data_IF_252353601205
#
_entry.id   IF_252353601205
#
_cell.length_a   1.000
_cell.length_b   1.000
_cell.length_c   1.000
_cell.angle_alpha   90.00
_cell.angle_beta   90.00
_cell.angle_gamma   90.00
#
_symmetry.space_group_name_H-M   'P 1'
#
loop_
_entity.id
_entity.type
_entity.pdbx_description
1 polymer ?
#
# COMPACT_ATOMS: atom_id res chain seq x y z
N UNK A 1 -6.55 1.63 -1.57
CA UNK A 1 -6.91 0.22 -1.50
C UNK A 1 -8.66 -0.20 -2.02
N UNK A 2 -9.69 0.58 -1.74
CA UNK A 2 -10.89 -0.02 -1.87
C UNK A 2 -10.93 -0.13 -3.44
N UNK A 3 -10.74 0.95 -4.11
CA UNK A 3 -10.91 1.08 -5.63
C UNK A 3 -10.15 -0.04 -6.30
N UNK A 4 -8.67 -0.61 -6.11
CA UNK A 4 -7.92 -1.66 -6.23
C UNK A 4 -8.41 -3.00 -6.22
N UNK A 5 -9.62 -3.18 -4.67
CA UNK A 5 -10.34 -4.40 -4.86
C UNK A 5 -11.37 -4.45 -5.95
N UNK A 6 -12.04 -3.25 -5.99
CA UNK A 6 -13.35 -3.46 -6.79
C UNK A 6 -13.06 -3.69 -8.27
N UNK A 7 -11.64 -3.05 -9.07
CA UNK A 7 -11.27 -3.12 -10.42
C UNK A 7 -11.19 -4.23 -10.20
N UNK A 8 -10.21 -5.12 -9.70
CA UNK A 8 -10.06 -6.65 -9.39
C UNK A 8 -10.76 -7.86 -9.03
N UNK A 9 -12.65 -6.83 -8.59
CA UNK A 9 -13.23 -7.58 -8.12
C UNK A 9 -14.24 -8.18 -9.53
N UNK A 10 -15.29 -9.38 -9.59
CA UNK A 10 -16.23 -9.49 -10.36
C UNK A 10 -17.26 -8.45 -10.24
N UNK A 11 -17.00 -7.63 -9.13
CA UNK A 11 -18.39 -6.49 -8.91
C UNK A 11 -17.32 -5.18 -9.21
N UNK A 12 -16.55 -5.00 -10.58
CA UNK A 12 -16.06 -3.93 -10.45
C UNK A 12 -16.84 -2.98 -10.93
N UNK A 13 -17.91 -2.67 -11.79
CA UNK A 13 -18.69 -1.56 -12.19
C UNK A 13 -19.22 -0.89 -10.86
N UNK A 14 -19.45 -1.62 -9.28
CA UNK A 14 -19.37 -0.90 -8.26
C UNK A 14 -19.01 0.80 -8.32
N UNK A 15 -17.43 0.40 -8.66
CA UNK A 15 -17.03 1.91 -8.85
C UNK A 15 -17.73 2.49 -9.14
N UNK A 16 -18.70 2.58 -9.71
CA UNK A 16 -19.29 3.99 -10.50
C UNK A 16 -20.57 4.50 -9.67
N UNK A 17 -20.64 3.44 -8.80
CA UNK A 17 -22.20 3.72 -7.31
C UNK A 17 -21.26 4.86 -6.07
N UNK A 18 -19.79 4.77 -6.76
CA UNK A 18 -19.21 6.28 -5.22
C UNK A 18 -19.26 7.50 -6.04
N UNK A 19 -19.32 7.41 -7.46
CA UNK A 19 -19.84 8.68 -8.08
C UNK A 19 -18.40 9.60 -8.24
N UNK A 20 -17.45 8.49 -8.75
CA UNK A 20 -15.94 9.24 -8.80
C UNK A 20 -15.94 10.32 -9.91
N UNK A 21 -16.36 10.85 -10.41
CA UNK A 21 -16.81 11.37 -11.21
C UNK A 21 -17.08 13.05 -10.72
N UNK A 22 -17.57 13.10 -9.20
CA UNK A 22 -17.95 13.94 -8.71
C UNK A 22 -17.16 14.19 -7.18
N UNK A 23 -16.88 12.73 -6.69
CA UNK A 23 -15.96 12.48 -5.43
C UNK A 23 -14.33 13.19 -5.61
N UNK A 24 -13.84 12.51 -7.30
CA UNK A 24 -12.58 13.03 -7.28
C UNK A 24 -12.52 14.72 -7.66
N UNK A 25 -13.11 15.30 -8.43
CA UNK A 25 -13.07 16.49 -8.27
C UNK A 25 -13.07 17.37 -6.99
N UNK A 26 -14.22 17.04 -6.34
CA UNK A 26 -14.44 17.57 -4.83
C UNK A 26 -13.45 17.25 -3.56
N UNK A 27 -12.53 16.24 -3.86
CA UNK A 27 -11.77 15.99 -2.76
C UNK A 27 -10.02 16.55 -3.18
N UNK A 28 -10.28 17.08 -4.67
CA UNK A 28 -8.92 17.71 -5.25
C UNK A 28 -9.10 18.66 -5.22
N UNK A 29 -10.33 19.69 -4.75
CA UNK A 29 -10.36 21.22 -4.99
C UNK A 29 -9.58 22.36 -3.84
N UNK A 30 -9.79 21.55 -2.56
CA UNK A 30 -8.51 22.15 -1.58
C UNK A 30 -7.54 21.97 -1.86
N UNK A 31 -7.11 20.68 -2.67
CA UNK A 31 -5.32 20.51 -2.68
C UNK A 31 -4.86 21.51 -3.82
N UNK A 32 -5.98 21.83 -5.32
CA UNK A 32 -6.01 22.88 -5.93
C UNK A 32 -5.85 24.48 -5.46
N UNK A 33 -6.98 24.67 -4.26
CA UNK A 33 -7.07 25.83 -3.89
C UNK A 33 -6.15 26.44 -3.05
N UNK A 34 -5.20 25.04 -2.42
CA UNK A 34 -3.97 25.43 -1.74
C UNK A 34 -2.93 25.56 -2.57
N UNK A 35 -2.49 24.65 -3.71
CA UNK A 35 -1.74 24.97 -4.45
C UNK A 35 -1.53 26.10 -5.37
N UNK A 36 -3.05 26.86 -5.71
CA UNK A 36 -3.21 28.22 -6.21
C UNK A 36 -2.57 28.95 -4.98
N UNK A 37 -2.84 28.77 -4.03
CA UNK A 37 -2.62 30.21 -2.91
C UNK A 37 -1.10 30.10 -2.97
N UNK A 38 -0.05 28.91 -2.82
CA UNK A 38 1.30 29.02 -2.63
C UNK A 38 1.89 29.25 -3.90
N UNK A 39 1.64 28.84 -5.20
CA UNK A 39 1.63 29.86 -6.34
C UNK A 39 1.77 31.14 -6.26
N UNK A 40 0.67 31.54 -5.78
CA UNK A 40 0.56 33.25 -5.65
C UNK A 40 1.54 34.22 -4.54
N UNK A 41 2.13 32.93 -3.84
CA UNK A 41 3.07 33.80 -2.57
C UNK A 41 4.63 33.70 -3.28
N UNK A 42 4.70 32.19 -3.85
CA UNK A 42 5.89 32.26 -4.07
C UNK A 42 6.71 31.75 -5.60
N UNK A 43 5.60 31.87 -6.31
CA UNK A 43 5.75 31.68 -7.88
C UNK A 43 5.97 30.08 -8.21
N UNK A 44 5.30 29.23 -7.43
CA UNK A 44 5.66 27.74 -7.39
C UNK A 44 7.02 27.32 -6.89
N UNK A 45 7.76 27.82 -6.42
CA UNK A 45 8.86 27.26 -6.12
C UNK A 45 8.78 26.22 -4.73
N UNK A 46 7.89 26.31 -3.59
CA UNK A 46 8.00 25.25 -3.18
C UNK A 46 6.81 24.05 -3.71
N UNK A 47 6.17 24.16 -4.44
CA UNK A 47 5.70 23.17 -4.97
C UNK A 47 6.59 22.13 -5.38
N UNK A 48 7.42 22.90 -6.92
CA UNK A 48 8.27 22.27 -7.61
C UNK A 48 9.74 21.81 -6.43
N UNK A 49 10.05 22.47 -5.26
CA UNK A 49 10.94 21.45 -4.33
C UNK A 49 10.03 20.17 -4.04
N UNK A 50 9.06 20.61 -2.97
CA UNK A 50 8.10 19.62 -2.91
C UNK A 50 7.98 18.08 -3.81
N UNK A 51 7.80 18.68 -5.13
CA UNK A 51 7.80 17.44 -5.82
C UNK A 51 8.82 16.82 -6.57
N UNK A 52 9.80 17.68 -6.57
CA UNK A 52 11.31 17.18 -6.67
C UNK A 52 11.66 16.12 -5.80
N UNK A 53 11.73 16.56 -4.28
CA UNK A 53 12.01 15.86 -3.10
C UNK A 53 11.05 14.68 -2.82
N UNK A 54 9.82 14.82 -2.55
CA UNK A 54 8.94 14.21 -2.16
C UNK A 54 8.57 12.70 -3.27
N UNK A 55 8.12 13.43 -4.46
CA UNK A 55 8.26 12.55 -5.54
C UNK A 55 9.04 11.86 -6.46
N UNK A 56 10.11 12.92 -6.79
CA UNK A 56 11.19 12.33 -8.07
C UNK A 56 12.42 11.59 -7.22
N UNK A 57 13.09 12.19 -6.18
CA UNK A 57 14.00 12.23 -5.15
C UNK A 57 13.93 10.17 -4.86
N UNK A 58 12.36 10.29 -4.42
CA UNK A 58 11.82 9.01 -3.50
C UNK A 58 11.57 7.48 -4.65
N UNK A 59 11.27 7.86 -5.95
CA UNK A 59 11.35 7.15 -6.58
C UNK A 59 12.62 6.89 -7.42
N UNK A 60 13.46 7.33 -8.20
CA UNK A 60 15.14 7.68 -8.23
C UNK A 60 15.79 7.22 -7.72
N UNK A 61 16.30 8.11 -6.50
CA UNK A 61 17.10 7.82 -5.79
C UNK A 61 17.05 7.59 -4.07
N UNK A 62 18.09 7.41 -3.49
CA UNK A 62 18.11 7.42 -2.06
C UNK A 62 18.06 8.46 -1.76
N UNK A 63 16.86 9.45 -0.55
CA UNK A 63 17.06 10.29 0.10
C UNK A 63 17.96 10.31 1.47
N UNK A 64 18.61 10.57 1.88
CA UNK A 64 19.52 10.51 3.54
C UNK A 64 19.86 8.71 3.34
N UNK A 65 20.49 8.62 1.71
CA UNK A 65 21.45 6.94 2.51
C UNK A 65 20.45 5.55 2.64
N UNK A 66 19.48 6.08 2.89
CA UNK A 66 18.42 4.57 2.87
C UNK A 66 18.06 3.96 1.46
N UNK A 67 18.86 3.18 1.25
CA UNK A 67 18.85 2.36 0.00
C UNK A 67 18.92 0.73 0.62
N UNK A 68 18.46 -0.28 -0.21
CA UNK A 68 18.76 -1.26 0.05
C UNK A 68 18.44 -2.51 -1.08
N UNK A 69 18.89 -3.73 -1.78
CA UNK A 69 18.59 -4.11 -2.27
C UNK A 69 17.07 -4.83 -1.67
N UNK A 70 16.46 -5.03 -3.26
CA UNK A 70 15.34 -5.68 -3.59
C UNK A 70 14.97 -7.02 -2.57
N UNK A 71 13.78 -7.18 -1.74
CA UNK A 71 13.87 -7.71 -0.55
C UNK A 71 13.91 -7.35 0.94
N UNK A 72 14.09 -6.33 0.73
CA UNK A 72 14.53 -5.80 2.43
C UNK A 72 13.51 -5.30 3.25
N UNK A 73 12.72 -5.20 2.66
CA UNK A 73 11.19 -5.15 3.53
C UNK A 73 10.38 -6.39 3.94
N UNK A 74 10.33 -7.43 3.03
CA UNK A 74 10.69 -8.80 3.23
C UNK A 74 11.22 -9.67 4.46
N UNK A 75 12.54 -9.27 3.96
CA UNK A 75 13.64 -9.51 5.36
C UNK A 75 12.82 -9.11 6.41
N UNK A 76 12.61 -7.60 6.48
CA UNK A 76 12.29 -6.97 7.94
C UNK A 76 11.06 -7.30 8.12
N UNK A 77 10.41 -7.72 7.33
CA UNK A 77 9.02 -8.56 7.77
C UNK A 77 9.19 -10.09 8.90
N UNK A 78 9.63 -10.68 7.95
CA UNK A 78 9.82 -11.76 8.55
C UNK A 78 10.53 -11.79 10.11
N UNK A 79 11.57 -10.63 10.52
CA UNK A 79 11.90 -10.34 11.70
C UNK A 79 10.93 -10.08 12.55
N UNK A 80 10.19 -9.05 11.90
CA UNK A 80 9.22 -7.98 12.80
C UNK A 80 7.99 -8.86 13.55
N UNK A 81 7.84 -9.88 12.51
CA UNK A 81 6.91 -10.78 13.02
C UNK A 81 7.63 -12.32 13.79
N UNK A 82 8.20 -12.29 13.79
CA UNK A 82 9.02 -13.05 14.86
C UNK A 82 8.35 -13.62 16.11
N UNK A 83 7.65 -14.56 16.97
CA UNK A 83 7.83 -16.01 16.98
C UNK A 83 6.80 -16.56 15.46
N UNK A 84 5.63 -16.00 14.78
CA UNK A 84 4.62 -16.06 14.24
C UNK A 84 5.12 -16.05 12.63
N UNK A 85 6.47 -15.81 12.25
CA UNK A 85 6.94 -16.07 10.93
C UNK A 85 7.08 -17.50 10.46
N UNK A 86 6.95 -18.32 11.61
CA UNK A 86 6.11 -19.68 11.17
C UNK A 86 5.05 -19.81 10.40
N UNK A 87 4.07 -19.33 10.62
CA UNK A 87 2.81 -19.00 9.62
C UNK A 87 2.88 -18.40 8.32
N UNK A 88 3.78 -17.98 8.32
CA UNK A 88 3.90 -17.22 6.96
C UNK A 88 3.83 -18.47 5.78
N UNK A 89 4.00 -19.49 5.38
CA UNK A 89 4.00 -20.25 4.82
C UNK A 89 2.37 -21.01 4.45
N UNK A 90 1.91 -21.21 5.24
CA UNK A 90 0.39 -20.84 5.77
C UNK A 90 -0.36 -20.60 5.27
N UNK A 91 0.34 -18.78 5.58
CA UNK A 91 -0.86 -17.90 5.21
C UNK A 91 -0.38 -17.60 3.44
N UNK A 92 1.09 -18.12 3.01
CA UNK A 92 0.88 -17.63 1.18
C UNK A 92 0.00 -18.59 0.79
N UNK A 93 -0.32 -20.20 1.19
CA UNK A 93 -0.71 -21.11 0.63
C UNK A 93 -2.10 -21.07 0.84
N UNK A 94 -2.69 -20.44 1.90
CA UNK A 94 -3.97 -19.69 1.84
C UNK A 94 -4.66 -18.64 0.71
N UNK A 95 -3.33 -17.83 0.83
CA UNK A 95 -4.01 -16.78 -0.17
C UNK A 95 -3.86 -16.79 -0.85
N UNK A 96 -3.07 -17.84 -1.92
CA UNK A 96 -2.61 -18.43 -3.60
C UNK A 96 -4.55 -19.14 -3.72
N UNK A 97 -4.90 -20.06 -2.72
CA UNK A 97 -6.26 -21.03 -2.57
C UNK A 97 -7.28 -20.29 -2.62
N UNK A 98 -7.15 -19.32 -2.00
CA UNK A 98 -8.70 -17.99 -1.60
C UNK A 98 -8.46 -17.02 -2.55
N UNK A 99 -7.22 -16.38 -3.00
CA UNK A 99 -7.59 -15.26 -4.34
C UNK A 99 -8.21 -15.44 -5.23
N UNK A 100 -7.89 -17.19 -5.88
CA UNK A 100 -9.06 -17.16 -7.08
C UNK A 100 -10.72 -16.78 -6.90
N UNK A 101 -11.55 -16.73 -5.48
CA UNK A 101 -12.81 -16.33 -5.69
C UNK A 101 -12.60 -14.62 -5.66
N UNK A 102 -11.75 -14.27 -5.73
CA UNK A 102 -11.89 -12.42 -5.99
C UNK A 102 -13.06 -11.98 -5.70
N UNK A 103 -13.51 -12.52 -4.21
CA UNK A 103 -14.31 -11.96 -3.25
C UNK A 103 -14.17 -11.49 -1.52
N UNK A 104 -15.21 -10.95 -1.09
CA UNK A 104 -15.17 -11.20 0.30
C UNK A 104 -14.11 -10.36 1.67
N UNK A 105 -14.10 -10.91 2.65
CA UNK A 105 -13.17 -9.72 3.26
C UNK A 105 -11.22 -10.35 3.26
N UNK A 106 -11.12 -11.52 2.74
CA UNK A 106 -9.98 -12.18 2.68
C UNK A 106 -9.27 -11.82 1.17
N UNK A 107 -9.97 -11.93 0.40
CA UNK A 107 -9.53 -11.06 -0.81
C UNK A 107 -9.38 -9.69 -0.69
N UNK A 108 -9.58 -8.42 0.15
CA UNK A 108 -9.97 -7.51 0.52
C UNK A 108 -8.36 -7.01 1.20
N UNK A 109 -8.19 -7.99 2.40
CA UNK A 109 -7.09 -7.91 3.15
C UNK A 109 -5.38 -8.59 2.46
N UNK A 110 -5.89 -9.25 1.43
CA UNK A 110 -4.60 -9.92 0.72
C UNK A 110 -4.55 -8.73 -0.07
N UNK A 111 -5.53 -8.12 -0.74
CA UNK A 111 -4.88 -7.20 -1.59
C UNK A 111 -4.11 -5.71 -1.23
N UNK A 112 -4.86 -5.62 0.55
CA UNK A 112 -4.43 -4.30 1.36
C UNK A 112 -2.87 -4.97 1.54
N UNK A 113 -2.62 -5.73 1.67
CA UNK A 113 -1.14 -6.63 2.13
C UNK A 113 -0.09 -6.20 0.97
N UNK A 114 -0.78 -6.63 -0.24
CA UNK A 114 0.17 -7.26 -1.76
C UNK A 114 0.61 -5.48 -1.98
N UNK A 115 -0.53 -4.34 -2.24
CA UNK A 115 -0.28 -2.98 -2.59
C UNK A 115 0.33 -2.35 -1.61
N UNK A 116 0.25 -2.29 -0.24
CA UNK A 116 0.90 -2.06 0.66
C UNK A 116 2.33 -1.81 1.20
N UNK A 117 2.54 -3.44 0.24
CA UNK A 117 4.40 -3.50 0.68
C UNK A 117 4.82 -3.63 -0.68
N UNK A 118 4.09 -4.09 -1.88
CA UNK A 118 4.73 -3.78 -3.56
C UNK A 118 5.51 -2.42 -4.22
N UNK A 119 3.65 -1.50 -3.28
CA UNK A 119 4.41 -0.26 -3.63
C UNK A 119 6.19 0.33 -2.91
N UNK A 120 6.33 0.19 -1.96
CA UNK A 120 7.63 -0.10 -1.35
C UNK A 120 8.72 -0.94 -1.57
N UNK A 121 8.55 -1.78 -1.61
CA UNK A 121 10.04 -3.14 -2.50
C UNK A 121 10.32 -2.57 -3.92
N UNK A 122 9.41 -1.61 -4.43
CA UNK A 122 10.04 -0.96 -6.02
C UNK A 122 10.60 -0.16 -5.65
N UNK A 123 10.42 0.57 -4.57
CA UNK A 123 10.77 1.96 -4.40
C UNK A 123 12.10 2.08 -3.84
N UNK A 124 13.32 2.82 -4.32
CA UNK A 124 14.48 3.05 -4.21
C UNK A 124 14.88 3.32 -3.10
N UNK A 125 14.34 4.16 -2.20
CA UNK A 125 14.26 4.51 -0.91
C UNK A 125 13.70 3.42 0.13
N UNK A 126 14.64 2.53 0.96
CA UNK A 126 14.45 1.31 1.88
C UNK A 126 13.81 1.60 3.32
N UNK A 127 13.15 2.13 3.44
CA UNK A 127 12.74 2.71 4.95
C UNK A 127 11.59 1.56 5.45
N UNK A 128 12.07 0.88 7.07
CA UNK A 128 11.11 -0.14 7.32
C UNK A 128 10.01 0.24 7.98
N UNK A 129 9.52 2.09 8.31
CA UNK A 129 8.33 2.68 8.39
C UNK A 129 7.62 2.08 7.18
N UNK A 130 8.19 2.65 6.34
CA UNK A 130 6.74 2.64 5.03
C UNK A 130 5.98 1.21 4.70
N UNK A 131 6.81 0.45 5.19
CA UNK A 131 5.88 -1.55 5.38
C UNK A 131 4.68 -1.27 6.31
N UNK A 132 4.64 -0.41 6.81
CA UNK A 132 4.08 -0.70 8.39
C UNK A 132 2.38 -0.85 8.10
N UNK A 133 1.95 0.12 6.60
CA UNK A 133 1.11 -0.22 6.35
C UNK A 133 0.23 -1.61 5.89
N UNK A 134 1.40 -2.71 5.43
CA UNK A 134 1.45 -3.92 5.07
C UNK A 134 1.26 -4.65 6.35
N UNK A 135 1.86 -4.30 7.29
CA UNK A 135 1.98 -4.88 8.86
C UNK A 135 0.59 -5.45 9.30
N UNK A 136 -0.46 -4.17 9.36
CA UNK A 136 -1.63 -4.73 9.96
C UNK A 136 -2.81 -5.57 9.08
N UNK A 137 -2.54 -5.50 7.59
CA UNK A 137 -3.69 -6.82 7.07
C UNK A 137 -2.64 -8.07 7.17
N UNK A 138 -1.39 -7.75 7.47
CA UNK A 138 -0.47 -9.36 7.35
C UNK A 138 -0.83 -9.70 8.87
N UNK A 139 -0.65 -9.01 9.80
CA UNK A 139 -0.98 -9.51 11.72
C UNK A 139 -2.37 -10.21 11.31
N UNK A 140 -3.58 -9.87 10.50
CA UNK A 140 -4.56 -10.22 10.46
C UNK A 140 -5.01 -11.42 9.41
N UNK A 141 -4.13 -11.60 8.43
CA UNK A 141 -3.67 -13.27 7.33
C UNK A 141 -3.05 -14.27 8.27
N UNK A 142 -2.12 -13.69 9.72
CA UNK A 142 -1.66 -14.65 10.47
C UNK A 142 -2.34 -15.22 11.49
N UNK A 143 -3.35 -14.26 11.96
CA UNK A 143 -4.27 -14.89 13.07
C UNK A 143 -4.91 -15.66 12.49
N UNK A 144 -5.63 -15.61 11.11
CA UNK A 144 -6.26 -16.46 10.55
C UNK A 144 -5.77 -17.75 10.15
N UNK A 145 -5.05 -17.45 10.02
CA UNK A 145 -3.52 -19.12 9.77
C UNK A 145 -3.89 -20.01 11.24
N UNK A 146 -3.87 -18.85 11.65
CA UNK A 146 -3.52 -19.79 13.91
C UNK A 146 -4.89 -20.13 13.71
N UNK A 147 -6.08 -19.75 13.79
CA UNK A 147 -7.28 -19.87 14.33
C UNK A 147 -8.20 -20.97 13.29
N UNK A 148 -7.19 -21.29 11.93
CA UNK A 148 -7.65 -22.21 11.27
C UNK A 148 -6.84 -23.50 11.53
N UNK A 149 -5.71 -23.45 12.38
CA UNK A 149 -5.07 -24.78 12.44
C UNK A 149 -5.60 -25.91 13.35
N UNK A 150 -6.20 -26.66 12.80
CA UNK A 150 -6.61 -28.26 13.17
C UNK A 150 -5.14 -29.02 13.60
N UNK A 151 -5.97 -28.56 15.30
CA UNK A 151 -5.12 -28.72 16.14
C UNK A 151 -5.47 -30.82 16.50
#
# INVERSE_FOLDING_TARGET
MAGLVLILSPKRWNLLRFHPWFGIPLACLPLYLWGRATVDVDGGVFISWMYDWYVLKRISGSVFGQTGPPGTHLFGMILFFLPFTLFIPKVFKDILHRFKERTGVYFLITIWFIAGWLIYEFSASKLPAYVIVAHVPFSILIAKALVNLDL
#
